data_IF_933440085681
#
_entry.id   IF_933440085681
#
_cell.length_a   1.000
_cell.length_b   1.000
_cell.length_c   1.000
_cell.angle_alpha   90.00
_cell.angle_beta   90.00
_cell.angle_gamma   90.00
#
_symmetry.space_group_name_H-M   'P 1'
#
loop_
_entity.id
_entity.type
_entity.pdbx_description
1 polymer ?
2 polymer ?
3 non-polymer ?
4 non-polymer ?
5 non-polymer ?
6 non-polymer ?
7 non-polymer ?
8 water ?
#
# COMPACT_ATOMS: atom_id res chain seq x y z
N UNK A 1 -15.99 -26.60 5.50
CA UNK A 1 -15.46 -25.21 5.24
C UNK A 1 -14.03 -25.03 5.78
N UNK A 2 -13.07 -24.96 4.86
CA UNK A 2 -11.66 -24.72 5.18
C UNK A 2 -11.28 -23.34 4.64
N UNK A 3 -10.39 -22.67 5.35
CA UNK A 3 -10.01 -21.30 5.01
C UNK A 3 -9.30 -21.15 3.66
N UNK A 4 -8.63 -22.22 3.22
CA UNK A 4 -7.92 -22.21 1.93
C UNK A 4 -8.89 -22.19 0.73
N UNK A 5 -10.09 -22.74 0.89
CA UNK A 5 -11.08 -22.80 -0.18
C UNK A 5 -12.18 -21.78 0.03
N UNK A 6 -12.29 -20.84 -0.91
CA UNK A 6 -13.35 -19.82 -0.89
C UNK A 6 -13.28 -18.97 0.38
N UNK A 7 -12.07 -18.80 0.91
CA UNK A 7 -11.85 -18.06 2.16
C UNK A 7 -12.66 -18.61 3.36
N UNK A 8 -13.01 -19.90 3.33
CA UNK A 8 -13.83 -20.49 4.40
C UNK A 8 -15.25 -19.95 4.50
N UNK A 9 -15.70 -19.24 3.45
CA UNK A 9 -16.94 -18.49 3.45
C UNK A 9 -16.88 -17.13 4.18
N UNK A 10 -15.72 -16.79 4.73
CA UNK A 10 -15.56 -15.58 5.54
C UNK A 10 -15.48 -14.35 4.64
N UNK A 11 -16.06 -13.26 5.10
CA UNK A 11 -15.92 -11.99 4.37
C UNK A 11 -14.48 -11.47 4.45
N UNK A 12 -13.86 -11.61 5.61
CA UNK A 12 -12.50 -11.10 5.89
C UNK A 12 -11.60 -12.26 6.31
N UNK A 13 -11.26 -12.40 7.58
CA UNK A 13 -10.18 -13.30 7.98
C UNK A 13 -10.76 -14.61 8.47
N UNK A 14 -9.96 -15.67 8.36
CA UNK A 14 -10.45 -17.06 8.61
C UNK A 14 -9.37 -17.82 9.36
N UNK A 15 -9.76 -18.54 10.42
CA UNK A 15 -8.87 -19.45 11.15
C UNK A 15 -9.45 -20.86 11.14
N UNK A 16 -8.62 -21.85 10.81
CA UNK A 16 -8.99 -23.28 10.95
C UNK A 16 -8.74 -23.71 12.40
N UNK A 17 -9.61 -24.57 12.91
CA UNK A 17 -9.52 -25.10 14.27
C UNK A 17 -9.56 -26.63 14.24
N UNK A 18 -9.30 -27.24 15.39
CA UNK A 18 -9.29 -28.70 15.53
C UNK A 18 -10.66 -29.31 15.20
N UNK A 19 -10.70 -30.10 14.12
CA UNK A 19 -11.93 -30.76 13.65
C UNK A 19 -12.45 -30.12 12.39
N UNK A 20 -13.75 -30.27 12.13
CA UNK A 20 -14.43 -29.57 11.02
C UNK A 20 -14.86 -28.17 11.48
N UNK A 21 -13.93 -27.44 12.12
CA UNK A 21 -14.23 -26.16 12.77
C UNK A 21 -13.48 -25.00 12.13
N UNK A 22 -14.16 -23.87 12.02
CA UNK A 22 -13.63 -22.68 11.39
C UNK A 22 -14.17 -21.46 12.14
N UNK A 23 -13.36 -20.43 12.34
CA UNK A 23 -13.86 -19.17 12.88
C UNK A 23 -13.45 -18.04 11.94
N UNK A 24 -14.43 -17.24 11.55
CA UNK A 24 -14.14 -16.01 10.81
C UNK A 24 -13.90 -14.90 11.77
N UNK A 25 -13.11 -13.92 11.33
CA UNK A 25 -12.83 -12.75 12.15
C UNK A 25 -12.88 -11.51 11.24
N UNK A 26 -12.91 -10.35 11.89
CA UNK A 26 -12.98 -9.06 11.20
C UNK A 26 -11.84 -8.16 11.70
N UNK A 27 -11.42 -7.28 10.82
CA UNK A 27 -10.41 -6.27 11.13
C UNK A 27 -10.95 -5.34 12.21
N UNK A 28 -10.04 -4.68 12.93
CA UNK A 28 -10.43 -3.61 13.82
C UNK A 28 -11.35 -2.62 13.08
N UNK A 29 -12.36 -2.10 13.76
CA UNK A 29 -13.33 -1.21 13.17
C UNK A 29 -14.50 -1.91 12.49
N UNK A 30 -14.54 -3.24 12.66
CA UNK A 30 -15.64 -4.10 12.15
C UNK A 30 -16.03 -5.09 13.22
N UNK A 31 -17.28 -5.57 13.15
CA UNK A 31 -17.74 -6.66 14.02
C UNK A 31 -18.35 -7.76 13.15
N UNK A 32 -18.26 -8.98 13.66
CA UNK A 32 -18.78 -10.16 12.96
C UNK A 32 -20.27 -10.30 13.25
N UNK A 33 -21.05 -10.50 12.20
CA UNK A 33 -22.49 -10.72 12.33
C UNK A 33 -22.80 -12.15 12.80
N UNK A 34 -24.06 -12.34 13.14
CA UNK A 34 -24.53 -13.63 13.66
C UNK A 34 -24.49 -14.75 12.63
N UNK A 35 -24.38 -14.43 11.34
CA UNK A 35 -24.11 -15.45 10.32
C UNK A 35 -22.73 -16.10 10.45
N UNK A 36 -21.85 -15.49 11.26
CA UNK A 36 -20.54 -16.04 11.52
C UNK A 36 -19.52 -15.77 10.42
N UNK A 37 -19.90 -15.00 9.39
CA UNK A 37 -19.05 -14.77 8.22
C UNK A 37 -18.93 -13.30 7.83
N UNK A 38 -19.99 -12.52 8.00
CA UNK A 38 -20.05 -11.13 7.53
C UNK A 38 -19.47 -10.15 8.55
N UNK A 39 -18.87 -9.07 8.04
CA UNK A 39 -18.27 -8.05 8.87
C UNK A 39 -18.97 -6.73 8.62
N UNK A 40 -19.37 -6.02 9.67
CA UNK A 40 -20.05 -4.74 9.54
C UNK A 40 -19.23 -3.64 10.25
N UNK A 41 -19.11 -2.46 9.62
CA UNK A 41 -18.35 -1.40 10.30
C UNK A 41 -18.94 -1.01 11.66
N UNK A 42 -18.04 -0.70 12.60
CA UNK A 42 -18.41 -0.23 13.94
C UNK A 42 -17.96 1.19 14.20
N UNK A 43 -17.28 1.76 13.22
CA UNK A 43 -16.74 3.12 13.29
C UNK A 43 -17.10 3.86 12.01
N UNK A 44 -16.90 5.18 12.03
CA UNK A 44 -17.27 6.01 10.91
C UNK A 44 -16.38 5.78 9.67
N UNK A 45 -15.10 5.56 9.92
CA UNK A 45 -14.09 5.44 8.84
C UNK A 45 -13.31 4.16 8.95
N UNK A 46 -14.01 3.02 8.76
CA UNK A 46 -13.32 1.76 8.77
C UNK A 46 -12.30 1.63 7.63
N UNK A 47 -11.26 0.85 7.86
CA UNK A 47 -10.24 0.69 6.82
C UNK A 47 -10.83 0.10 5.55
N UNK A 48 -10.27 0.49 4.41
CA UNK A 48 -10.59 -0.17 3.15
C UNK A 48 -11.94 0.13 2.54
N UNK A 49 -12.66 1.12 3.07
CA UNK A 49 -13.91 1.60 2.49
C UNK A 49 -13.76 3.05 2.08
N UNK A 50 -14.44 3.42 1.02
CA UNK A 50 -14.31 4.74 0.39
C UNK A 50 -15.54 5.55 0.74
N UNK A 51 -15.48 6.48 1.69
CA UNK A 51 -16.67 7.19 2.20
C UNK A 51 -17.57 7.80 1.13
N UNK A 52 -16.99 8.45 0.12
CA UNK A 52 -17.84 9.12 -0.88
C UNK A 52 -18.62 8.11 -1.73
N UNK A 53 -18.09 6.90 -1.88
CA UNK A 53 -18.80 5.81 -2.58
C UNK A 53 -19.78 5.05 -1.68
N UNK A 54 -19.45 4.92 -0.39
CA UNK A 54 -20.36 4.25 0.58
C UNK A 54 -21.59 5.10 0.83
N UNK A 55 -21.44 6.41 0.80
CA UNK A 55 -22.57 7.34 0.95
C UNK A 55 -23.41 7.47 -0.34
N UNK A 56 -22.78 7.26 -1.49
CA UNK A 56 -23.47 7.19 -2.78
C UNK A 56 -23.95 5.75 -3.00
N UNK B 1 2.24 7.37 -13.07
CA UNK B 1 1.36 6.33 -13.62
C UNK B 1 1.19 6.59 -15.13
N UNK B 2 1.52 5.58 -15.92
CA UNK B 2 1.36 5.62 -17.38
C UNK B 2 0.10 4.86 -17.77
N UNK B 3 -0.75 5.51 -18.57
CA UNK B 3 -1.91 4.88 -19.16
C UNK B 3 -3.09 4.68 -18.22
N UNK B 4 -3.11 5.42 -17.12
CA UNK B 4 -4.23 5.35 -16.16
C UNK B 4 -5.22 6.46 -16.37
N UNK B 5 -5.91 6.84 -15.29
CA UNK B 5 -6.88 7.89 -15.28
C UNK B 5 -6.76 8.65 -13.97
N UNK B 6 -7.32 9.84 -13.91
CA UNK B 6 -7.37 10.58 -12.67
C UNK B 6 -8.20 9.76 -11.67
N UNK B 7 -7.67 9.60 -10.46
CA UNK B 7 -8.47 9.03 -9.38
C UNK B 7 -9.40 10.12 -8.89
N UNK B 8 -10.74 9.95 -9.04
CA UNK B 8 -11.61 11.00 -8.57
C UNK B 8 -11.33 11.35 -7.10
N UNK B 9 -11.30 12.64 -6.80
CA UNK B 9 -10.93 13.13 -5.49
C UNK B 9 -11.70 12.37 -4.41
N UNK B 10 -10.97 11.81 -3.47
CA UNK B 10 -11.59 11.06 -2.36
C UNK B 10 -11.73 9.58 -2.62
N UNK B 11 -11.49 9.11 -3.84
CA UNK B 11 -11.59 7.68 -4.15
C UNK B 11 -10.31 6.85 -3.91
N UNK B 12 -9.20 7.52 -3.58
CA UNK B 12 -7.96 6.88 -3.20
C UNK B 12 -7.53 7.47 -1.83
N UNK B 13 -8.37 7.35 -0.79
CA UNK B 13 -8.18 8.17 0.41
C UNK B 13 -7.03 7.72 1.34
N UNK B 14 -6.47 6.58 1.03
CA UNK B 14 -5.28 6.03 1.70
C UNK B 14 -3.96 6.49 1.06
N UNK B 15 -4.02 7.13 -0.10
CA UNK B 15 -2.79 7.53 -0.79
C UNK B 15 -2.06 8.61 0.01
N UNK B 16 -0.76 8.45 0.14
CA UNK B 16 0.12 9.41 0.80
C UNK B 16 1.08 10.00 -0.24
N UNK B 17 1.36 11.29 -0.08
CA UNK B 17 2.47 11.94 -0.81
C UNK B 17 3.57 12.22 0.21
N UNK B 18 4.78 11.76 -0.12
CA UNK B 18 5.97 12.08 0.67
C UNK B 18 6.77 13.19 0.00
N UNK B 19 7.13 14.17 0.82
CA UNK B 19 7.90 15.35 0.41
C UNK B 19 9.21 15.42 1.19
N UNK B 20 10.27 15.91 0.52
CA UNK B 20 11.52 16.26 1.22
C UNK B 20 11.93 17.66 0.74
N UNK B 21 12.16 18.57 1.68
CA UNK B 21 12.26 20.05 1.40
C UNK B 21 11.15 20.64 0.44
N UNK B 22 9.93 20.18 0.63
CA UNK B 22 8.81 20.51 -0.23
C UNK B 22 8.69 19.81 -1.59
N UNK B 23 9.68 19.01 -1.97
CA UNK B 23 9.75 18.36 -3.26
C UNK B 23 9.18 16.97 -3.19
N UNK B 24 8.50 16.58 -4.25
CA UNK B 24 7.97 15.21 -4.35
C UNK B 24 9.07 14.18 -4.26
N UNK B 25 8.92 13.24 -3.33
CA UNK B 25 9.86 12.14 -3.14
C UNK B 25 9.30 10.81 -3.62
N UNK B 26 8.11 10.45 -3.14
CA UNK B 26 7.56 9.11 -3.30
C UNK B 26 6.12 9.14 -2.85
N UNK B 27 5.43 8.03 -3.08
CA UNK B 27 4.13 7.79 -2.51
C UNK B 27 4.22 6.97 -1.25
N UNK B 28 3.05 6.69 -0.68
CA UNK B 28 2.92 5.83 0.50
C UNK B 28 1.48 5.43 0.65
N UNK B 29 1.22 4.57 1.63
CA UNK B 29 -0.12 4.09 1.93
C UNK B 29 -0.39 4.23 3.42
N UNK B 30 -1.46 4.90 3.76
CA UNK B 30 -1.90 4.98 5.16
C UNK B 30 -2.53 3.65 5.57
N UNK B 31 -2.04 3.06 6.68
CA UNK B 31 -2.67 1.82 7.21
C UNK B 31 -3.29 1.98 8.58
N UNK B 32 -3.03 3.09 9.25
CA UNK B 32 -3.65 3.44 10.53
C UNK B 32 -3.45 4.95 10.68
N UNK B 33 -3.95 5.56 11.74
CA UNK B 33 -3.81 7.00 11.84
C UNK B 33 -2.39 7.53 12.02
N UNK B 34 -1.45 6.68 12.46
CA UNK B 34 -0.05 7.13 12.61
C UNK B 34 0.96 6.38 11.74
N UNK B 35 0.50 5.41 10.96
CA UNK B 35 1.42 4.50 10.23
C UNK B 35 1.20 4.54 8.73
N UNK B 36 2.32 4.72 8.02
CA UNK B 36 2.36 4.73 6.55
C UNK B 36 3.35 3.70 6.05
N UNK B 37 2.96 2.93 5.04
CA UNK B 37 3.86 1.98 4.39
C UNK B 37 4.36 2.62 3.10
N UNK B 38 5.66 2.55 2.87
CA UNK B 38 6.25 3.09 1.64
C UNK B 38 7.35 2.11 1.15
N UNK B 39 8.24 2.56 0.26
CA UNK B 39 9.33 1.74 -0.27
C UNK B 39 10.64 2.20 0.37
N UNK B 40 11.48 1.23 0.78
CA UNK B 40 12.77 1.54 1.39
C UNK B 40 13.66 2.42 0.51
N UNK B 41 13.65 2.16 -0.79
CA UNK B 41 14.59 2.87 -1.68
C UNK B 41 14.30 4.36 -1.77
N UNK B 42 13.11 4.79 -1.39
CA UNK B 42 12.78 6.20 -1.33
C UNK B 42 13.69 6.98 -0.40
N UNK B 43 14.35 6.29 0.53
CA UNK B 43 15.14 6.94 1.57
C UNK B 43 16.64 6.74 1.40
N UNK B 44 17.07 6.23 0.25
CA UNK B 44 18.50 5.91 0.02
C UNK B 44 19.40 7.15 0.10
N UNK B 45 18.88 8.32 -0.27
CA UNK B 45 19.72 9.52 -0.41
C UNK B 45 19.30 10.67 0.50
N UNK B 46 18.55 10.37 1.56
CA UNK B 46 18.09 11.40 2.47
C UNK B 46 19.27 11.89 3.30
N UNK B 47 19.45 13.20 3.31
CA UNK B 47 20.53 13.85 4.05
C UNK B 47 19.99 14.29 5.39
N UNK B 48 18.95 15.13 5.36
CA UNK B 48 18.33 15.62 6.57
C UNK B 48 17.01 14.88 6.82
N UNK B 49 17.08 13.92 7.73
CA UNK B 49 15.95 13.07 8.07
C UNK B 49 14.82 13.82 8.74
N UNK B 50 15.06 15.05 9.18
CA UNK B 50 14.08 15.89 9.85
C UNK B 50 13.17 16.70 8.94
N UNK B 51 13.41 16.70 7.62
CA UNK B 51 12.63 17.47 6.64
C UNK B 51 11.69 16.59 5.77
N UNK B 52 11.37 15.40 6.27
CA UNK B 52 10.47 14.49 5.57
C UNK B 52 9.03 14.75 6.05
N UNK B 53 8.12 14.96 5.08
CA UNK B 53 6.72 15.25 5.36
C UNK B 53 5.84 14.26 4.61
N UNK B 54 4.79 13.79 5.29
CA UNK B 54 3.74 12.97 4.67
C UNK B 54 2.47 13.81 4.55
N UNK B 55 1.83 13.80 3.39
CA UNK B 55 0.60 14.52 3.16
C UNK B 55 -0.50 13.51 2.83
N UNK B 56 -1.58 13.61 3.60
CA UNK B 56 -2.80 12.83 3.39
C UNK B 56 -3.88 13.74 2.82
N UNK B 57 -4.86 13.16 2.11
CA UNK B 57 -5.96 13.92 1.57
C UNK B 57 -5.59 14.78 0.39
N UNK B 58 -4.44 14.48 -0.21
CA UNK B 58 -3.98 15.27 -1.36
C UNK B 58 -4.67 14.77 -2.61
N UNK B 59 -4.82 15.66 -3.58
CA UNK B 59 -5.42 15.30 -4.85
C UNK B 59 -4.77 16.05 -6.00
N UNK B 60 -4.97 17.36 -6.01
CA UNK B 60 -4.42 18.25 -7.05
C UNK B 60 -3.31 19.06 -6.40
N UNK B 61 -2.08 18.79 -6.82
CA UNK B 61 -0.91 19.45 -6.25
C UNK B 61 -0.82 20.95 -6.54
N UNK B 62 -1.60 21.43 -7.49
CA UNK B 62 -1.58 22.86 -7.83
C UNK B 62 -2.39 23.72 -6.88
N UNK B 63 -3.22 23.13 -6.03
CA UNK B 63 -4.09 23.92 -5.20
C UNK B 63 -4.17 23.40 -3.79
N UNK B 64 -4.64 24.24 -2.91
CA UNK B 64 -4.98 23.87 -1.56
C UNK B 64 -6.49 23.93 -1.45
N UNK B 65 -7.12 22.84 -1.04
CA UNK B 65 -8.57 22.84 -0.88
C UNK B 65 -9.03 22.60 0.54
N UNK B 66 -8.11 22.40 1.48
CA UNK B 66 -8.45 22.24 2.89
C UNK B 66 -8.65 20.82 3.39
N UNK B 67 -8.64 19.85 2.48
CA UNK B 67 -8.73 18.42 2.88
C UNK B 67 -7.35 17.81 3.14
N UNK B 68 -6.27 18.50 2.76
CA UNK B 68 -4.92 17.99 2.98
C UNK B 68 -4.56 18.04 4.45
N UNK B 69 -3.79 17.06 4.90
CA UNK B 69 -3.26 17.02 6.24
C UNK B 69 -1.79 16.61 6.13
N UNK B 70 -0.92 17.48 6.62
CA UNK B 70 0.52 17.24 6.59
C UNK B 70 1.03 16.85 7.95
N UNK B 71 1.96 15.90 7.97
CA UNK B 71 2.60 15.46 9.21
C UNK B 71 4.08 15.27 9.00
N UNK B 72 4.87 15.60 10.01
CA UNK B 72 6.26 15.18 10.04
C UNK B 72 6.40 13.69 10.20
N UNK B 73 7.39 13.14 9.51
CA UNK B 73 7.74 11.72 9.67
C UNK B 73 8.72 11.61 10.83
N UNK B 74 8.30 10.93 11.90
CA UNK B 74 9.10 10.73 13.12
C UNK B 74 10.03 9.52 13.08
N UNK B 75 9.65 8.48 12.34
CA UNK B 75 10.48 7.26 12.26
C UNK B 75 10.34 6.70 10.86
N UNK B 76 11.45 6.24 10.28
CA UNK B 76 11.46 5.48 9.02
C UNK B 76 12.10 4.15 9.36
N UNK B 77 11.34 3.07 9.27
CA UNK B 77 11.81 1.75 9.66
C UNK B 77 11.98 0.89 8.43
N UNK B 78 13.17 0.32 8.29
CA UNK B 78 13.59 -0.42 7.09
C UNK B 78 14.11 -1.82 7.49
N UNK B 79 13.71 -2.88 6.75
CA UNK B 79 14.20 -4.22 7.13
C UNK B 79 15.72 -4.31 7.02
N UNK B 80 16.32 -5.05 7.96
CA UNK B 80 17.76 -5.30 7.96
C UNK B 80 18.29 -5.88 6.65
N UNK B 81 17.44 -6.63 5.96
CA UNK B 81 17.77 -7.32 4.72
C UNK B 81 17.79 -6.44 3.49
N UNK B 82 17.24 -5.23 3.60
CA UNK B 82 17.28 -4.28 2.48
C UNK B 82 18.69 -3.72 2.28
N UNK B 83 19.16 -3.72 1.04
CA UNK B 83 20.45 -3.16 0.67
C UNK B 83 20.22 -1.94 -0.21
N UNK B 84 20.69 -0.75 0.22
CA UNK B 84 20.47 0.44 -0.61
C UNK B 84 20.87 0.28 -2.06
N UNK B 85 20.02 0.80 -2.94
CA UNK B 85 20.26 0.79 -4.38
C UNK B 85 19.83 -0.50 -5.06
N UNK B 86 19.10 -1.35 -4.34
CA UNK B 86 18.61 -2.60 -4.90
C UNK B 86 17.09 -2.69 -4.72
N UNK B 87 16.52 -3.80 -5.17
CA UNK B 87 15.07 -3.96 -5.25
C UNK B 87 14.51 -4.89 -4.17
N UNK B 88 15.30 -5.84 -3.65
CA UNK B 88 14.74 -6.83 -2.74
C UNK B 88 14.45 -6.20 -1.38
N UNK B 89 13.36 -6.61 -0.75
CA UNK B 89 12.94 -6.10 0.56
C UNK B 89 12.65 -4.60 0.53
N UNK B 90 12.01 -4.16 -0.55
CA UNK B 90 11.81 -2.73 -0.76
C UNK B 90 10.52 -2.25 -0.06
N UNK B 91 10.66 -2.07 1.24
CA UNK B 91 9.54 -1.68 2.09
C UNK B 91 10.05 -0.83 3.25
N UNK B 92 9.23 0.15 3.64
CA UNK B 92 9.51 0.99 4.80
C UNK B 92 8.23 1.22 5.56
N UNK B 93 8.33 1.28 6.89
CA UNK B 93 7.22 1.62 7.75
C UNK B 93 7.52 2.96 8.40
N UNK B 94 6.63 3.93 8.21
CA UNK B 94 6.83 5.29 8.66
C UNK B 94 5.86 5.60 9.77
N UNK B 95 6.39 6.13 10.87
CA UNK B 95 5.56 6.62 11.98
C UNK B 95 5.42 8.12 11.85
N UNK B 96 4.19 8.63 11.86
CA UNK B 96 3.94 10.06 11.82
C UNK B 96 4.09 10.67 13.21
N UNK B 97 4.46 11.95 13.26
CA UNK B 97 4.69 12.63 14.53
C UNK B 97 3.41 12.83 15.33
N UNK B 98 2.31 12.94 14.63
CA UNK B 98 0.98 13.10 15.20
C UNK B 98 0.02 12.35 14.29
N UNK B 99 -1.05 11.75 14.84
CA UNK B 99 -2.01 11.07 13.97
C UNK B 99 -2.66 12.01 12.96
N UNK B 100 -2.98 11.48 11.79
CA UNK B 100 -3.93 12.16 10.93
C UNK B 100 -5.33 11.95 11.49
N UNK B 101 -6.25 12.83 11.07
CA UNK B 101 -7.65 12.77 11.47
C UNK B 101 -8.38 12.09 10.33
N UNK B 102 -9.08 10.99 10.59
CA UNK B 102 -9.83 10.36 9.55
C UNK B 102 -11.03 11.20 9.14
N UNK B 103 -11.23 11.26 7.84
CA UNK B 103 -12.27 12.11 7.21
C UNK B 103 -12.74 11.41 5.95
N UNK B 104 -13.69 12.02 5.24
CA UNK B 104 -14.10 11.45 3.96
C UNK B 104 -12.93 11.33 2.97
N UNK B 105 -11.90 12.15 3.16
CA UNK B 105 -10.76 12.20 2.25
C UNK B 105 -9.49 11.55 2.78
N UNK B 106 -9.53 11.03 4.00
CA UNK B 106 -8.36 10.43 4.66
C UNK B 106 -8.84 9.19 5.41
N UNK B 107 -8.50 8.04 4.86
CA UNK B 107 -8.95 6.73 5.37
C UNK B 107 -7.82 5.71 5.17
N UNK B 108 -7.54 4.85 6.18
CA UNK B 108 -6.50 3.86 6.01
C UNK B 108 -6.93 2.72 5.08
N UNK B 109 -5.97 2.12 4.39
CA UNK B 109 -6.18 0.88 3.66
C UNK B 109 -5.96 -0.25 4.66
N UNK B 110 -6.73 -1.33 4.57
CA UNK B 110 -6.56 -2.43 5.53
C UNK B 110 -5.30 -3.21 5.25
N UNK B 111 -4.47 -3.40 6.28
CA UNK B 111 -3.35 -4.30 6.20
C UNK B 111 -3.90 -5.69 6.51
N UNK B 112 -3.88 -6.60 5.54
CA UNK B 112 -4.56 -7.89 5.75
C UNK B 112 -3.75 -8.82 6.63
N UNK B 113 -4.42 -9.83 7.19
CA UNK B 113 -3.69 -10.98 7.75
C UNK B 113 -2.93 -11.74 6.66
N UNK B 114 -1.78 -12.32 7.03
CA UNK B 114 -0.93 -13.02 6.07
C UNK B 114 -1.67 -14.17 5.39
N UNK B 115 -2.35 -15.00 6.17
CA UNK B 115 -3.08 -16.13 5.59
C UNK B 115 -4.11 -15.70 4.56
N UNK B 116 -4.92 -14.72 4.91
CA UNK B 116 -5.91 -14.18 3.99
C UNK B 116 -5.27 -13.64 2.70
N UNK B 117 -4.18 -12.91 2.88
CA UNK B 117 -3.51 -12.31 1.73
C UNK B 117 -2.94 -13.36 0.77
N UNK B 118 -2.33 -14.39 1.35
CA UNK B 118 -1.72 -15.48 0.57
C UNK B 118 -2.76 -16.43 -0.05
N UNK B 119 -3.78 -16.77 0.72
CA UNK B 119 -4.80 -17.75 0.29
C UNK B 119 -5.87 -17.17 -0.61
N UNK B 120 -6.16 -15.87 -0.46
CA UNK B 120 -7.31 -15.26 -1.11
C UNK B 120 -6.92 -14.06 -1.95
N UNK B 121 -6.30 -13.04 -1.34
CA UNK B 121 -6.02 -11.81 -2.10
C UNK B 121 -5.04 -12.03 -3.24
N UNK B 122 -4.10 -12.94 -3.07
CA UNK B 122 -3.07 -13.20 -4.10
C UNK B 122 -3.67 -13.73 -5.40
N UNK B 123 -4.90 -14.25 -5.34
CA UNK B 123 -5.61 -14.76 -6.53
C UNK B 123 -6.66 -13.84 -7.11
N UNK B 124 -6.81 -12.64 -6.57
CA UNK B 124 -7.65 -11.64 -7.18
C UNK B 124 -6.82 -11.08 -8.34
N UNK B 125 -7.37 -11.10 -9.55
CA UNK B 125 -6.53 -10.80 -10.72
C UNK B 125 -6.08 -9.35 -10.78
N UNK B 126 -7.05 -8.44 -10.66
CA UNK B 126 -6.80 -7.02 -10.87
C UNK B 126 -6.75 -6.28 -9.56
N UNK B 127 -5.85 -5.31 -9.49
CA UNK B 127 -5.68 -4.42 -8.34
C UNK B 127 -5.32 -3.03 -8.84
N UNK B 128 -5.49 -2.03 -7.97
CA UNK B 128 -5.24 -0.63 -8.33
C UNK B 128 -3.90 -0.16 -7.83
N UNK B 129 -3.18 0.56 -8.68
CA UNK B 129 -1.91 1.25 -8.32
C UNK B 129 -2.10 2.72 -8.60
N UNK B 130 -1.55 3.58 -7.75
CA UNK B 130 -1.82 5.00 -7.82
C UNK B 130 -0.62 5.82 -7.46
N UNK B 131 -0.61 7.06 -7.93
CA UNK B 131 0.43 8.02 -7.57
C UNK B 131 0.48 9.23 -8.47
N UNK B 132 1.37 10.15 -8.09
CA UNK B 132 1.63 11.40 -8.84
C UNK B 132 2.92 11.29 -9.64
N UNK B 133 3.33 10.08 -10.02
CA UNK B 133 4.55 9.89 -10.79
C UNK B 133 4.42 10.29 -12.26
N UNK B 134 5.47 9.96 -12.98
CA UNK B 134 5.56 10.29 -14.41
C UNK B 134 4.40 9.68 -15.18
N UNK B 135 3.81 10.49 -16.06
CA UNK B 135 2.72 10.08 -16.92
C UNK B 135 3.19 9.31 -18.16
N UNK B 136 4.47 9.43 -18.43
CA UNK B 136 5.15 8.83 -19.59
C UNK B 136 6.57 8.52 -19.17
N UNK B 137 7.19 7.51 -19.78
CA UNK B 137 8.63 7.32 -19.63
C UNK B 137 9.34 8.60 -20.13
N UNK B 138 10.27 9.11 -19.34
CA UNK B 138 10.99 10.36 -19.64
C UNK B 138 10.05 11.57 -19.77
N UNK B 139 8.93 11.54 -19.06
CA UNK B 139 7.95 12.58 -19.06
C UNK B 139 7.70 13.26 -17.72
N UNK B 140 6.88 14.30 -17.75
CA UNK B 140 6.50 15.07 -16.56
C UNK B 140 5.63 14.26 -15.62
N UNK B 141 5.71 14.61 -14.35
CA UNK B 141 4.86 13.98 -13.33
C UNK B 141 3.47 14.58 -13.35
N UNK B 142 2.53 13.89 -12.71
CA UNK B 142 1.15 14.29 -12.69
C UNK B 142 0.83 15.31 -11.64
N UNK B 143 -0.05 16.25 -11.94
CA UNK B 143 -0.56 17.21 -10.94
C UNK B 143 -1.80 16.69 -10.18
N UNK B 144 -2.58 15.83 -10.82
CA UNK B 144 -3.70 15.15 -10.14
C UNK B 144 -3.35 13.70 -9.93
N UNK B 145 -3.83 13.15 -8.81
CA UNK B 145 -3.56 11.76 -8.50
C UNK B 145 -4.13 10.84 -9.58
N UNK B 146 -3.30 9.91 -10.04
CA UNK B 146 -3.65 8.96 -11.08
C UNK B 146 -3.77 7.56 -10.52
N UNK B 147 -4.57 6.73 -11.19
CA UNK B 147 -4.81 5.36 -10.77
C UNK B 147 -4.92 4.46 -11.99
N UNK B 148 -4.49 3.22 -11.81
CA UNK B 148 -4.39 2.24 -12.89
C UNK B 148 -4.75 0.85 -12.39
N UNK B 149 -5.58 0.14 -13.15
CA UNK B 149 -5.91 -1.25 -12.83
C UNK B 149 -4.90 -2.14 -13.52
N UNK B 150 -4.21 -2.98 -12.75
CA UNK B 150 -3.18 -3.89 -13.28
C UNK B 150 -3.47 -5.34 -12.88
N UNK B 151 -3.22 -6.30 -13.79
CA UNK B 151 -3.38 -7.70 -13.46
C UNK B 151 -2.08 -8.27 -12.90
N UNK B 152 -2.21 -9.15 -11.92
CA UNK B 152 -1.09 -9.79 -11.25
C UNK B 152 -0.70 -11.07 -11.98
N UNK B 153 0.59 -11.33 -12.04
CA UNK B 153 1.11 -12.54 -12.68
C UNK B 153 1.73 -13.44 -11.63
N UNK B 154 1.55 -14.75 -11.76
CA UNK B 154 2.40 -15.67 -10.99
C UNK B 154 3.83 -15.51 -11.50
N UNK B 155 4.81 -15.65 -10.61
CA UNK B 155 6.20 -15.30 -10.94
C UNK B 155 6.75 -16.17 -12.07
N UNK B 156 6.40 -17.46 -12.09
CA UNK B 156 6.74 -18.34 -13.22
C UNK B 156 6.29 -17.70 -14.54
N UNK B 157 5.05 -17.23 -14.58
CA UNK B 157 4.47 -16.61 -15.79
C UNK B 157 5.13 -15.29 -16.14
N UNK B 158 5.48 -14.48 -15.13
CA UNK B 158 6.19 -13.22 -15.37
C UNK B 158 7.53 -13.43 -16.04
N UNK B 159 8.27 -14.44 -15.58
CA UNK B 159 9.59 -14.75 -16.13
C UNK B 159 9.48 -15.21 -17.58
N UNK B 160 8.53 -16.09 -17.87
CA UNK B 160 8.26 -16.59 -19.24
C UNK B 160 7.79 -15.48 -20.18
N UNK B 161 6.77 -14.74 -19.76
CA UNK B 161 6.20 -13.64 -20.57
C UNK B 161 7.10 -12.41 -20.73
N UNK B 162 8.18 -12.32 -19.94
CA UNK B 162 9.13 -11.18 -20.02
C UNK B 162 10.15 -11.35 -21.16
N UNK B 163 10.15 -10.41 -22.09
CA UNK B 163 11.07 -10.42 -23.24
C UNK B 163 12.42 -9.82 -22.86
N UNK B 170 15.39 -10.02 -11.90
CA UNK B 170 15.35 -11.10 -10.93
C UNK B 170 14.21 -10.88 -9.92
N UNK B 171 13.23 -11.78 -9.94
CA UNK B 171 12.01 -11.65 -9.16
C UNK B 171 12.06 -12.64 -8.01
N UNK B 172 12.15 -12.14 -6.79
CA UNK B 172 12.30 -12.97 -5.61
C UNK B 172 10.93 -13.25 -4.99
N UNK B 173 10.91 -14.07 -3.95
CA UNK B 173 9.69 -14.39 -3.22
C UNK B 173 9.13 -13.19 -2.45
N UNK B 174 9.91 -12.11 -2.38
CA UNK B 174 9.50 -10.86 -1.72
C UNK B 174 8.93 -9.84 -2.69
N UNK B 175 8.70 -10.27 -3.94
CA UNK B 175 8.18 -9.45 -5.02
C UNK B 175 7.07 -10.16 -5.77
N UNK B 176 6.31 -9.39 -6.54
CA UNK B 176 5.47 -9.94 -7.59
C UNK B 176 5.39 -9.00 -8.77
N UNK B 177 5.05 -9.55 -9.94
CA UNK B 177 4.87 -8.77 -11.15
C UNK B 177 3.41 -8.44 -11.36
N UNK B 178 3.14 -7.25 -11.88
CA UNK B 178 1.82 -6.91 -12.30
C UNK B 178 1.88 -5.86 -13.39
N UNK B 179 0.88 -5.88 -14.26
CA UNK B 179 0.79 -4.88 -15.32
C UNK B 179 0.75 -5.53 -16.69
N UNK B 180 1.46 -4.90 -17.63
CA UNK B 180 1.30 -5.16 -19.07
C UNK B 180 2.67 -5.12 -19.73
N UNK B 181 2.88 -5.98 -20.72
CA UNK B 181 4.15 -6.06 -21.43
C UNK B 181 4.18 -5.26 -22.75
N UNK B 182 3.11 -4.54 -23.08
CA UNK B 182 2.99 -3.83 -24.38
C UNK B 182 3.40 -2.35 -24.37
N UNK B 183 3.97 -1.87 -23.26
CA UNK B 183 4.42 -0.49 -23.14
C UNK B 183 3.36 0.58 -22.93
N UNK B 184 2.12 0.18 -22.63
CA UNK B 184 1.01 1.13 -22.55
C UNK B 184 0.65 1.58 -21.13
N UNK B 185 0.94 0.75 -20.13
CA UNK B 185 0.35 0.93 -18.80
C UNK B 185 1.31 0.42 -17.74
N UNK B 186 1.66 1.29 -16.78
CA UNK B 186 2.64 0.94 -15.74
C UNK B 186 2.64 2.00 -14.64
N UNK B 187 3.24 1.66 -13.50
CA UNK B 187 3.64 2.66 -12.52
C UNK B 187 5.05 3.11 -12.92
N UNK B 188 5.49 4.26 -12.43
CA UNK B 188 6.70 4.92 -12.95
C UNK B 188 7.42 5.69 -11.82
N UNK B 189 8.59 6.26 -12.12
CA UNK B 189 9.27 7.12 -11.16
C UNK B 189 8.32 8.21 -10.66
N UNK B 190 8.33 8.39 -9.34
CA UNK B 190 7.43 9.29 -8.67
C UNK B 190 6.29 8.54 -7.99
N UNK B 191 6.01 7.33 -8.43
CA UNK B 191 4.96 6.49 -7.82
C UNK B 191 5.49 5.54 -6.76
N UNK B 192 6.80 5.28 -6.71
CA UNK B 192 7.32 4.29 -5.75
C UNK B 192 6.86 4.58 -4.36
N UNK B 193 6.59 3.50 -3.63
CA UNK B 193 6.05 3.59 -2.28
C UNK B 193 4.55 3.59 -2.18
N UNK B 194 3.85 3.88 -3.28
CA UNK B 194 2.43 3.92 -3.28
C UNK B 194 1.79 2.53 -3.24
N UNK B 195 0.47 2.54 -3.09
CA UNK B 195 -0.26 1.30 -2.90
C UNK B 195 -0.53 0.54 -4.17
N UNK B 196 -0.48 -0.78 -4.02
CA UNK B 196 -1.15 -1.76 -4.89
C UNK B 196 -2.26 -2.35 -3.99
N UNK B 197 -3.49 -1.96 -4.30
CA UNK B 197 -4.67 -2.19 -3.45
C UNK B 197 -5.60 -3.18 -4.12
N UNK B 198 -6.09 -4.13 -3.34
CA UNK B 198 -6.85 -5.26 -3.86
C UNK B 198 -8.22 -5.31 -3.19
N UNK B 199 -9.27 -5.40 -4.00
CA UNK B 199 -10.63 -5.44 -3.51
C UNK B 199 -11.08 -6.88 -3.27
N UNK B 200 -11.71 -7.12 -2.12
CA UNK B 200 -12.33 -8.42 -1.86
C UNK B 200 -13.58 -8.22 -1.02
N UNK B 201 -14.71 -8.63 -1.58
CA UNK B 201 -16.00 -8.59 -0.91
C UNK B 201 -16.29 -7.27 -0.17
N UNK B 202 -16.08 -6.17 -0.89
CA UNK B 202 -16.54 -4.86 -0.46
C UNK B 202 -15.51 -4.01 0.26
N UNK B 203 -14.30 -4.56 0.42
CA UNK B 203 -13.23 -3.88 1.20
C UNK B 203 -11.92 -3.99 0.45
N UNK B 204 -11.10 -2.95 0.58
CA UNK B 204 -9.78 -2.88 -0.05
C UNK B 204 -8.65 -3.14 0.93
N UNK B 205 -7.62 -3.83 0.44
CA UNK B 205 -6.50 -4.29 1.23
C UNK B 205 -5.15 -3.96 0.57
N UNK B 206 -4.12 -3.81 1.39
CA UNK B 206 -2.78 -3.55 0.85
C UNK B 206 -2.11 -4.88 0.51
N UNK B 207 -1.83 -5.08 -0.78
CA UNK B 207 -1.12 -6.26 -1.25
C UNK B 207 0.26 -5.99 -1.85
N UNK B 208 0.52 -4.78 -2.30
CA UNK B 208 1.83 -4.49 -2.86
C UNK B 208 2.25 -3.06 -2.63
N UNK B 209 3.54 -2.81 -2.81
CA UNK B 209 4.11 -1.47 -2.79
C UNK B 209 4.80 -1.27 -4.13
N UNK B 210 4.52 -0.14 -4.79
CA UNK B 210 5.22 0.20 -6.04
C UNK B 210 6.73 0.25 -5.73
N UNK B 211 7.51 -0.56 -6.43
CA UNK B 211 8.94 -0.65 -6.15
C UNK B 211 9.72 0.05 -7.28
N UNK B 212 10.68 -0.59 -7.91
CA UNK B 212 11.44 0.03 -9.02
C UNK B 212 12.24 -1.10 -9.69
N UNK B 213 12.96 -0.83 -10.78
CA UNK B 213 13.06 0.50 -11.40
C UNK B 213 13.43 0.48 -12.87
N UNK B 215 13.39 1.92 -16.38
CA UNK B 215 12.42 1.11 -17.11
C UNK B 215 10.98 1.39 -16.72
N UNK B 216 10.34 2.30 -17.44
CA UNK B 216 8.97 2.71 -17.19
C UNK B 216 8.10 2.40 -18.40
N UNK B 217 7.07 1.55 -18.24
CA UNK B 217 6.23 1.08 -19.36
C UNK B 217 7.08 0.58 -20.54
N UNK B 218 8.10 -0.21 -20.22
CA UNK B 218 9.03 -0.72 -21.22
C UNK B 218 8.43 -1.95 -21.86
N UNK B 219 8.38 -1.98 -23.19
CA UNK B 219 7.87 -3.15 -23.91
C UNK B 219 8.67 -4.41 -23.50
N UNK B 220 7.93 -5.49 -23.25
CA UNK B 220 8.52 -6.75 -22.81
C UNK B 220 8.71 -6.92 -21.32
N UNK B 221 8.35 -5.91 -20.52
CA UNK B 221 8.57 -5.96 -19.07
C UNK B 221 7.32 -5.58 -18.32
N UNK B 222 7.20 -6.12 -17.11
CA UNK B 222 6.09 -5.84 -16.21
C UNK B 222 6.58 -5.01 -15.04
N UNK B 223 5.64 -4.35 -14.36
CA UNK B 223 5.95 -3.63 -13.12
C UNK B 223 6.27 -4.62 -12.01
N UNK B 224 7.17 -4.22 -11.12
CA UNK B 224 7.54 -5.05 -9.98
C UNK B 224 7.13 -4.38 -8.67
N UNK B 225 6.49 -5.18 -7.83
CA UNK B 225 5.86 -4.73 -6.59
C UNK B 225 6.41 -5.51 -5.42
N UNK B 226 6.59 -4.86 -4.27
CA UNK B 226 6.95 -5.56 -3.06
C UNK B 226 5.75 -6.37 -2.56
N UNK B 227 6.00 -7.64 -2.25
CA UNK B 227 4.95 -8.58 -1.83
C UNK B 227 4.68 -8.41 -0.34
N UNK B 228 3.69 -7.58 -0.04
CA UNK B 228 3.44 -7.12 1.34
C UNK B 228 3.12 -8.28 2.28
N UNK B 229 2.53 -9.35 1.75
CA UNK B 229 2.18 -10.52 2.57
C UNK B 229 3.37 -11.09 3.34
N UNK B 230 4.58 -10.94 2.80
CA UNK B 230 5.80 -11.43 3.45
C UNK B 230 6.20 -10.62 4.67
N UNK B 231 5.63 -9.43 4.82
CA UNK B 231 6.01 -8.46 5.84
C UNK B 231 4.93 -8.19 6.87
N UNK B 232 3.79 -8.87 6.82
CA UNK B 232 2.67 -8.54 7.74
C UNK B 232 3.10 -8.66 9.19
N UNK B 233 3.71 -9.77 9.55
CA UNK B 233 4.12 -10.00 10.93
C UNK B 233 5.20 -9.01 11.36
N UNK B 234 6.11 -8.69 10.45
CA UNK B 234 7.16 -7.70 10.72
C UNK B 234 6.56 -6.31 11.01
N UNK B 235 5.61 -5.91 10.16
CA UNK B 235 4.90 -4.64 10.34
C UNK B 235 4.10 -4.60 11.62
N UNK B 236 3.36 -5.67 11.90
CA UNK B 236 2.52 -5.68 13.10
C UNK B 236 3.34 -5.60 14.39
N UNK B 237 4.46 -6.30 14.42
CA UNK B 237 5.34 -6.21 15.60
C UNK B 237 5.87 -4.80 15.78
N UNK B 238 6.34 -4.17 14.70
CA UNK B 238 6.83 -2.80 14.81
C UNK B 238 5.77 -1.81 15.25
N UNK B 239 4.53 -1.99 14.79
CA UNK B 239 3.45 -1.06 15.21
C UNK B 239 3.07 -1.17 16.68
N UNK B 240 3.45 -2.27 17.32
CA UNK B 240 3.27 -2.46 18.77
C UNK B 240 4.48 -1.98 19.58
N UNK B 241 5.52 -1.50 18.92
CA UNK B 241 6.78 -1.13 19.59
C UNK B 241 6.83 0.34 19.91
N UNK B 242 7.57 0.71 20.95
CA UNK B 242 7.80 2.12 21.24
C UNK B 242 8.77 2.79 20.28
N UNK B 243 8.56 4.07 19.97
CA UNK B 243 9.51 4.80 19.13
C UNK B 243 10.89 4.88 19.76
N UNK B 244 11.90 5.00 18.90
CA UNK B 244 13.30 5.12 19.33
C UNK B 244 13.86 6.44 18.81
N UNK B 245 14.78 7.07 19.57
CA UNK B 245 15.36 8.32 19.08
C UNK B 245 16.09 8.10 17.76
N UNK B 246 16.10 9.13 16.92
CA UNK B 246 16.72 9.03 15.60
C UNK B 246 15.70 8.50 14.62
N UNK B 247 15.56 9.18 13.49
CA UNK B 247 14.46 8.90 12.57
C UNK B 247 14.64 7.52 11.91
N UNK B 248 15.79 7.25 11.32
CA UNK B 248 16.00 5.96 10.68
C UNK B 248 16.21 4.85 11.70
N UNK B 249 15.45 3.77 11.54
CA UNK B 249 15.65 2.55 12.31
C UNK B 249 15.73 1.37 11.37
N UNK B 250 16.79 0.58 11.47
CA UNK B 250 16.88 -0.67 10.78
C UNK B 250 16.45 -1.75 11.75
N UNK B 251 15.46 -2.53 11.36
CA UNK B 251 14.83 -3.54 12.22
C UNK B 251 15.05 -4.92 11.64
N UNK B 252 15.41 -5.91 12.47
CA UNK B 252 15.64 -7.25 11.98
C UNK B 252 14.48 -7.80 11.14
N UNK B 253 14.82 -8.43 10.02
CA UNK B 253 13.86 -9.16 9.22
C UNK B 253 14.44 -10.57 9.01
N UNK B 254 13.67 -11.64 9.25
CA UNK B 254 12.27 -11.62 9.66
C UNK B 254 11.98 -11.10 11.07
#
# INVERSE_FOLDING_TARGET
LICVNENGGCEQYCSDHTGTKRSCRCHEGYSLLADGVSCTPTVEYPCGKIPILEKRNASKPQGR
IVGGKVCPKGECPWQVLLLVNGAQLCGGTLINTIWVVSAAHCFDKIKNWRNLIAVLGEHDLSEHDGDEQSRRVAQVIIPSTYVPGTTNHDIALLRLHQPVVLTDHVVPLCLPERTFSERTLAFVRFSLVSGWGQLLDRGATALELMVLNVPRLMTQDCLQQSRKVGDSPNITEYMFCAGYSDGSKDSCKGDSGGPHATHYRGTWYLTGIVSWGQGCATVGHFGVYTRVSQYIEWLQKLMRSEPRPGVLLRAPFP
#
